data_IF_507499758425
#
_entry.id   IF_507499758425
#
_cell.length_a   1.000
_cell.length_b   1.000
_cell.length_c   1.000
_cell.angle_alpha   90.00
_cell.angle_beta   90.00
_cell.angle_gamma   90.00
#
_symmetry.space_group_name_H-M   'P 1'
#
loop_
_entity.id
_entity.type
_entity.pdbx_description
1 polymer ?
#
# COMPACT_ATOMS: atom_id res chain seq x y z
N UNK A 1 7.16 -14.66 -1.53
CA UNK A 1 6.82 -14.73 0.03
C UNK A 1 5.42 -14.19 1.07
N UNK A 2 5.45 -12.65 0.67
CA UNK A 2 4.14 -12.44 1.81
C UNK A 2 2.87 -13.11 0.61
N UNK A 3 2.59 -13.19 -0.39
CA UNK A 3 1.38 -13.54 -1.22
C UNK A 3 0.94 -14.65 -0.46
N UNK A 4 2.10 -15.94 -0.03
CA UNK A 4 1.80 -17.04 0.28
C UNK A 4 1.99 -17.19 1.69
N UNK A 5 2.20 -16.14 2.61
CA UNK A 5 1.89 -16.26 4.37
C UNK A 5 0.16 -15.73 4.55
N UNK A 6 0.02 -16.40 5.35
CA UNK A 6 -1.19 -15.80 6.07
C UNK A 6 -1.28 -14.45 6.66
N UNK A 7 -2.30 -13.54 5.60
CA UNK A 7 -2.43 -12.10 5.94
C UNK A 7 -2.87 -11.76 6.98
N UNK A 8 -2.35 -10.94 8.28
CA UNK A 8 -2.71 -10.69 9.25
C UNK A 8 -3.71 -9.13 9.12
N UNK A 9 -4.80 -9.50 9.82
CA UNK A 9 -5.86 -8.22 9.70
C UNK A 9 -6.14 -7.80 11.30
N UNK A 10 -6.47 -6.33 11.24
CA UNK A 10 -6.97 -6.00 12.93
C UNK A 10 -8.92 -6.49 12.95
N UNK A 11 -9.01 -7.08 14.05
CA UNK A 11 -10.62 -7.53 14.42
C UNK A 11 -10.91 -7.20 15.73
N UNK A 12 -11.74 -6.12 16.05
CA UNK A 12 -11.81 -5.51 17.44
C UNK A 12 -10.50 -5.19 18.26
N UNK A 13 -9.91 -4.97 17.55
CA UNK A 13 -8.53 -4.72 18.16
C UNK A 13 -7.69 -5.48 17.93
N UNK A 14 -7.39 -6.86 17.94
CA UNK A 14 -6.97 -7.82 17.89
C UNK A 14 -6.32 -8.38 16.34
N UNK A 15 -4.79 -9.01 16.28
CA UNK A 15 -5.01 -9.51 15.23
C UNK A 15 -5.03 -10.68 15.02
N UNK A 16 -5.98 -10.50 14.02
CA UNK A 16 -6.76 -12.17 12.90
C UNK A 16 -5.99 -12.56 12.05
N UNK A 17 -5.35 -14.05 11.62
CA UNK A 17 -4.81 -14.21 10.58
C UNK A 17 -6.14 -14.65 9.44
N UNK A 18 -5.65 -14.92 8.42
CA UNK A 18 -6.46 -15.19 7.21
C UNK A 18 -6.03 -15.83 6.03
N UNK A 19 -6.77 -17.06 5.37
CA UNK A 19 -6.23 -17.81 4.87
C UNK A 19 -6.10 -17.35 3.34
N UNK A 20 -4.54 -17.22 3.39
CA UNK A 20 -3.41 -16.73 2.40
C UNK A 20 -4.86 -16.94 0.75
N UNK A 21 -4.62 -15.71 -0.25
CA UNK A 21 -5.17 -15.75 -1.32
C UNK A 21 -6.91 -15.40 -1.24
N UNK A 22 -7.29 -14.91 0.34
CA UNK A 22 -8.70 -14.66 0.59
C UNK A 22 -9.00 -13.40 -0.17
N UNK A 23 -9.97 -13.79 -0.97
CA UNK A 23 -10.50 -12.33 -1.44
C UNK A 23 -10.91 -11.19 -1.07
N UNK A 24 -10.63 -10.18 -1.14
CA UNK A 24 -10.60 -8.85 -0.41
C UNK A 24 -11.65 -8.07 -1.35
N UNK A 25 -12.42 -8.81 -2.12
CA UNK A 25 -13.38 -8.20 -2.86
C UNK A 25 -13.20 -7.09 -4.33
N UNK A 26 -13.90 -6.74 -4.84
CA UNK A 26 -13.91 -5.71 -6.14
C UNK A 26 -13.64 -4.27 -5.49
N UNK A 27 -12.61 -3.31 -5.78
CA UNK A 27 -12.40 -2.41 -5.36
C UNK A 27 -12.23 -1.11 -6.59
N UNK A 28 -13.36 0.18 -6.22
CA UNK A 28 -12.32 1.01 -7.43
C UNK A 28 -11.85 2.23 -7.31
N UNK A 29 -10.36 1.81 -7.89
CA UNK A 29 -9.03 2.15 -7.70
C UNK A 29 -9.58 3.67 -8.45
N UNK A 30 -10.40 4.28 -9.30
CA UNK A 30 -10.43 5.19 -10.40
C UNK A 30 -9.22 4.77 -11.52
N UNK A 31 -9.39 6.19 -12.47
CA UNK A 31 -8.91 5.82 -13.67
C UNK A 31 -6.69 5.98 -13.27
N UNK A 32 -6.36 4.76 -14.26
CA UNK A 32 -6.33 4.21 -14.99
C UNK A 32 -6.70 2.77 -15.00
N UNK A 33 -7.12 2.23 -13.94
CA UNK A 33 -7.23 1.20 -12.77
C UNK A 33 -8.81 0.55 -12.90
N UNK A 34 -9.62 1.04 -12.55
CA UNK A 34 -10.71 0.77 -12.54
C UNK A 34 -11.51 0.04 -11.44
N UNK A 35 -12.39 -0.87 -11.94
CA UNK A 35 -12.27 -2.07 -10.86
C UNK A 35 -11.76 -3.31 -10.88
N UNK A 36 -11.45 -3.71 -9.93
CA UNK A 36 -10.60 -4.74 -9.96
C UNK A 36 -10.72 -5.65 -8.45
N UNK A 37 -10.63 -6.95 -8.62
CA UNK A 37 -10.57 -7.53 -7.73
C UNK A 37 -9.36 -7.81 -6.26
N UNK A 38 -9.38 -7.88 -5.64
CA UNK A 38 -8.51 -7.62 -4.83
C UNK A 38 -8.66 -8.53 -3.76
N UNK A 39 -6.97 -9.24 -3.31
CA UNK A 39 -6.62 -10.05 -1.92
C UNK A 39 -6.17 -9.40 -1.16
N UNK A 40 -6.49 -9.83 0.35
CA UNK A 40 -5.69 -9.63 1.15
C UNK A 40 -4.37 -10.21 1.29
N UNK A 41 -3.50 -9.09 2.10
CA UNK A 41 -2.00 -9.77 2.14
C UNK A 41 -1.38 -9.23 3.04
N UNK A 42 -0.46 -9.37 3.79
CA UNK A 42 0.54 -9.30 4.80
C UNK A 42 1.02 -8.06 4.90
N UNK A 43 1.04 -7.12 4.90
CA UNK A 43 1.64 -5.64 5.17
C UNK A 43 2.45 -5.19 6.62
N UNK A 44 2.99 -4.59 6.92
CA UNK A 44 4.01 -4.47 8.32
C UNK A 44 3.16 -3.36 8.80
N UNK A 45 2.76 -2.34 8.08
CA UNK A 45 1.68 -1.11 8.72
C UNK A 45 0.53 -1.67 9.46
N UNK A 46 -0.04 -2.64 9.60
CA UNK A 46 -1.17 -3.27 10.33
C UNK A 46 -0.76 -3.44 11.64
N UNK A 47 0.85 -3.69 11.68
CA UNK A 47 1.44 -3.92 13.20
C UNK A 47 0.97 -2.47 13.53
N UNK A 48 1.28 -1.60 13.54
CA UNK A 48 1.37 -0.16 14.03
C UNK A 48 0.00 0.32 14.15
N UNK A 49 -1.10 0.08 13.21
CA UNK A 49 -2.05 1.00 13.62
C UNK A 49 -2.98 0.95 14.69
N UNK A 50 -2.91 -0.17 14.97
CA UNK A 50 -4.02 -0.68 16.48
C UNK A 50 -3.46 0.22 17.39
N UNK A 51 -1.95 0.39 17.66
CA UNK A 51 -1.21 1.37 18.54
C UNK A 51 -1.78 3.11 18.19
N UNK A 52 -0.89 3.29 16.95
CA UNK A 52 -0.85 4.67 16.13
C UNK A 52 -2.50 5.70 16.01
N UNK A 53 -3.11 4.52 15.85
CA UNK A 53 -4.74 5.03 15.28
C UNK A 53 -5.86 4.84 16.42
N UNK A 54 -5.26 3.61 17.15
CA UNK A 54 -6.52 3.20 18.03
C UNK A 54 -7.57 2.17 17.15
N UNK A 55 -7.08 1.87 15.78
CA UNK A 55 -7.92 0.60 14.61
C UNK A 55 -8.40 -0.52 15.73
N UNK A 56 -9.97 -0.58 15.79
CA UNK A 56 -10.76 -1.75 15.86
C UNK A 56 -10.41 -2.45 14.61
N UNK A 57 -10.54 -2.20 13.68
CA UNK A 57 -10.54 -3.04 12.28
C UNK A 57 -9.22 -2.08 11.27
N UNK A 58 -8.62 -2.75 10.97
CA UNK A 58 -7.49 -2.51 9.75
C UNK A 58 -7.35 -3.18 9.13
N UNK A 59 -7.21 -3.96 7.67
CA UNK A 59 -7.10 -4.88 6.77
C UNK A 59 -6.02 -4.19 5.83
N UNK A 60 -5.12 -4.89 4.88
CA UNK A 60 -4.83 -4.37 3.43
C UNK A 60 -5.04 -5.37 2.62
N UNK A 61 -5.07 -4.96 1.53
CA UNK A 61 -5.90 -5.82 0.46
C UNK A 61 -4.92 -4.77 -1.41
N UNK A 62 -4.47 -5.74 -2.07
CA UNK A 62 -3.76 -5.97 -3.01
C UNK A 62 -4.42 -6.36 -4.47
N UNK A 63 -4.52 -5.43 -5.84
CA UNK A 63 -4.96 -5.96 -6.98
C UNK A 63 -3.72 -6.76 -7.15
N UNK A 64 -3.38 -7.58 -7.79
CA UNK A 64 -2.83 -8.71 -8.74
C UNK A 64 -2.87 -8.55 -10.06
N UNK A 65 -2.32 -9.26 -11.37
CA UNK A 65 -2.44 -9.41 -12.48
C UNK A 65 -3.58 -10.73 -12.27
N UNK A 66 -4.52 -10.68 -13.09
CA UNK A 66 -5.06 -12.06 -13.28
C UNK A 66 -4.34 -13.54 -13.52
N UNK A 67 -3.26 -13.48 -13.97
CA UNK A 67 -2.74 -14.25 -14.13
C UNK A 67 -1.55 -14.93 -13.11
N UNK A 68 -1.35 -13.74 -12.70
CA UNK A 68 -0.55 -13.89 -11.58
C UNK A 68 -0.65 -14.55 -10.67
N UNK A 69 -1.95 -13.94 -10.17
CA UNK A 69 -2.74 -14.65 -9.25
C UNK A 69 -3.30 -15.98 -9.25
N UNK A 70 -3.78 -16.46 -10.79
CA UNK A 70 -4.02 -17.65 -11.46
C UNK A 70 -3.09 -18.52 -10.77
N UNK A 71 -2.00 -18.16 -11.02
CA UNK A 71 -0.16 -18.78 -11.40
C UNK A 71 -0.02 -18.85 -9.80
N UNK A 72 -0.24 -17.83 -8.80
CA UNK A 72 -0.18 -17.89 -7.47
C UNK A 72 -1.18 -19.23 -6.51
N UNK A 73 -2.11 -19.07 -7.16
CA UNK A 73 -3.07 -20.59 -6.61
C UNK A 73 -2.72 -21.90 -6.69
N UNK A 74 -2.34 -21.67 -8.56
CA UNK A 74 -1.62 -23.24 -8.82
C UNK A 74 -0.09 -23.66 -7.91
N UNK A 75 0.64 -22.42 -7.47
CA UNK A 75 1.66 -22.87 -6.87
C UNK A 75 2.07 -22.94 -5.45
N UNK A 76 0.79 -23.21 -4.84
CA UNK A 76 0.79 -23.49 -3.44
C UNK A 76 1.49 -24.64 -2.91
N UNK A 77 2.38 -24.78 -3.91
CA UNK A 77 3.33 -25.75 -3.18
C UNK A 77 4.43 -26.01 -3.93
N UNK A 78 4.68 -25.03 -4.29
CA UNK A 78 5.76 -24.39 -5.47
C UNK A 78 6.98 -24.32 -4.54
N UNK A 79 8.36 -24.32 -5.06
CA UNK A 79 9.94 -23.78 -4.54
C UNK A 79 9.30 -21.98 -4.64
N UNK A 80 10.46 -21.25 -4.00
CA UNK A 80 10.61 -19.97 -3.41
C UNK A 80 10.92 -19.71 -4.73
N UNK A 81 11.64 -20.12 -5.83
CA UNK A 81 12.21 -19.97 -6.94
C UNK A 81 10.93 -19.89 -8.29
N UNK A 82 10.18 -21.22 -8.11
CA UNK A 82 9.23 -21.17 -9.47
C UNK A 82 8.30 -20.00 -8.88
N UNK A 83 7.86 -19.74 -7.86
CA UNK A 83 7.56 -18.46 -7.50
C UNK A 83 8.14 -17.12 -8.02
N UNK A 84 9.20 -16.81 -7.64
CA UNK A 84 10.41 -15.93 -8.09
C UNK A 84 9.96 -15.49 -9.69
N UNK A 85 9.77 -16.75 -10.61
CA UNK A 85 10.15 -16.78 -11.93
C UNK A 85 8.48 -16.78 -12.08
N UNK A 86 7.83 -17.20 -11.84
CA UNK A 86 6.25 -16.59 -12.49
C UNK A 86 6.13 -15.68 -12.04
N UNK A 87 6.16 -14.65 -10.71
CA UNK A 87 6.48 -13.40 -11.24
C UNK A 87 7.10 -12.76 -11.24
N UNK A 88 8.11 -12.72 -12.13
CA UNK A 88 8.86 -12.28 -12.98
C UNK A 88 8.24 -12.27 -14.79
N UNK A 89 7.90 -13.60 -14.88
CA UNK A 89 7.03 -13.81 -16.06
C UNK A 89 5.65 -12.98 -16.57
N UNK A 90 4.88 -12.38 -14.81
CA UNK A 90 3.79 -12.28 -15.07
C UNK A 90 3.84 -10.23 -14.62
N UNK A 91 5.32 -9.67 -14.49
CA UNK A 91 5.40 -8.40 -14.36
C UNK A 91 5.77 -8.11 -15.70
N UNK A 92 4.90 -6.60 -16.36
CA UNK A 92 5.07 -6.06 -17.07
C UNK A 92 6.36 -5.30 -16.96
N UNK A 93 7.10 -4.62 -17.90
CA UNK A 93 8.21 -3.47 -17.79
C UNK A 93 8.20 -2.45 -16.66
N UNK A 94 8.84 -2.37 -15.96
CA UNK A 94 8.86 -1.68 -14.78
C UNK A 94 8.75 0.37 -14.62
N UNK A 95 9.13 0.25 -16.00
CA UNK A 95 9.23 1.93 -16.62
C UNK A 95 7.89 2.08 -16.76
N UNK A 96 6.76 1.59 -17.37
CA UNK A 96 5.52 1.95 -17.76
C UNK A 96 4.29 1.34 -16.70
N UNK A 97 4.62 1.53 -15.36
CA UNK A 97 3.40 0.96 -14.12
C UNK A 97 3.31 2.06 -14.10
N UNK A 98 1.74 1.85 -13.57
CA UNK A 98 0.73 3.18 -12.80
C UNK A 98 0.96 2.65 -11.49
N UNK A 99 1.13 2.75 -10.20
CA UNK A 99 0.66 2.05 -9.12
C UNK A 99 -0.22 3.51 -8.56
N UNK A 100 -1.77 2.79 -7.56
CA UNK A 100 -2.73 3.78 -6.68
C UNK A 100 -2.96 2.75 -5.56
N UNK A 101 -2.38 3.97 -4.27
CA UNK A 101 -2.98 3.41 -3.05
C UNK A 101 -4.47 4.07 -2.93
N UNK A 102 -5.25 3.18 -2.38
CA UNK A 102 -6.31 3.82 -2.31
C UNK A 102 -6.61 3.92 -0.58
N UNK A 103 -6.55 4.94 0.13
CA UNK A 103 -6.49 4.58 1.56
C UNK A 103 -8.17 5.08 2.36
N UNK A 104 -9.10 3.94 3.37
CA UNK A 104 -9.58 4.34 3.37
C UNK A 104 -9.88 4.41 4.69
N UNK A 105 -10.53 5.72 5.56
CA UNK A 105 -10.55 5.52 7.10
C UNK A 105 -11.60 5.59 7.81
N UNK A 106 -12.51 5.28 8.61
CA UNK A 106 -14.22 5.58 8.94
C UNK A 106 -14.19 5.52 10.47
N UNK A 107 -14.63 6.78 11.16
CA UNK A 107 -14.57 6.80 12.34
C UNK A 107 -15.13 8.22 12.91
N UNK A 108 -15.33 8.65 14.16
CA UNK A 108 -15.52 9.52 14.78
C UNK A 108 -16.70 10.34 13.73
N UNK A 109 -17.98 9.77 13.34
CA UNK A 109 -18.91 10.61 12.25
C UNK A 109 -18.40 10.53 11.18
N UNK A 110 -16.86 10.21 10.51
CA UNK A 110 -16.47 10.99 9.62
C UNK A 110 -16.00 9.60 8.50
N UNK A 111 -16.27 9.28 7.62
CA UNK A 111 -15.34 9.23 6.46
C UNK A 111 -14.11 9.65 6.02
N UNK A 112 -13.39 9.11 5.35
CA UNK A 112 -12.47 9.84 4.90
C UNK A 112 -11.39 8.99 3.79
N UNK A 113 -11.54 8.91 2.64
CA UNK A 113 -10.66 8.56 1.23
C UNK A 113 -9.66 9.09 1.05
N UNK A 114 -8.25 8.82 0.81
CA UNK A 114 -6.93 9.13 0.63
C UNK A 114 -6.73 8.42 -0.76
N UNK A 115 -6.13 8.88 -1.96
CA UNK A 115 -5.93 8.43 -3.17
C UNK A 115 -4.64 8.87 -3.98
N UNK A 116 -3.69 8.03 -3.89
CA UNK A 116 -2.36 8.29 -4.55
C UNK A 116 -2.18 7.60 -5.17
N UNK A 117 -1.99 8.13 -6.57
CA UNK A 117 -1.31 7.96 -7.73
C UNK A 117 -0.33 8.16 -8.07
N UNK A 118 1.14 7.44 -8.46
CA UNK A 118 2.41 7.36 -9.16
C UNK A 118 1.81 6.70 -10.34
N UNK A 119 2.62 7.74 -11.56
CA UNK A 119 2.49 7.58 -12.72
C UNK A 119 4.45 7.32 -12.79
N UNK A 120 4.72 6.92 -13.84
CA UNK A 120 6.05 6.92 -14.15
C UNK A 120 6.90 8.08 -14.27
N UNK A 121 8.13 7.86 -13.66
CA UNK A 121 8.63 9.06 -14.02
C UNK A 121 9.94 9.19 -14.61
N UNK A 122 9.60 9.65 -15.77
CA UNK A 122 11.17 9.59 -16.95
C UNK A 122 12.07 10.20 -16.43
N UNK A 123 12.67 11.12 -15.77
CA UNK A 123 14.15 11.88 -15.05
C UNK A 123 14.61 10.44 -14.46
N UNK A 124 14.22 9.55 -14.50
CA UNK A 124 15.03 8.45 -13.65
C UNK A 124 14.63 7.42 -14.08
N UNK A 125 13.76 7.23 -15.22
CA UNK A 125 13.40 6.35 -16.14
C UNK A 125 12.72 4.97 -15.20
N UNK A 126 12.44 5.34 -14.44
CA UNK A 126 11.39 4.43 -13.49
C UNK A 126 9.44 4.66 -13.12
N UNK A 127 8.69 3.26 -13.31
CA UNK A 127 7.71 3.11 -13.47
C UNK A 127 7.15 3.29 -12.15
N UNK A 128 5.70 3.63 -11.84
CA UNK A 128 5.04 3.99 -10.80
C UNK A 128 5.13 3.02 -9.63
N UNK A 129 5.28 2.04 -9.81
CA UNK A 129 5.75 0.51 -9.06
C UNK A 129 6.77 1.04 -8.08
N UNK A 130 7.64 1.37 -8.92
CA UNK A 130 9.13 1.50 -7.78
C UNK A 130 9.25 2.90 -8.06
N UNK A 131 8.70 3.98 -8.14
CA UNK A 131 8.08 5.21 -7.77
C UNK A 131 7.72 5.33 -6.12
N UNK A 132 6.46 4.88 -5.89
CA UNK A 132 5.60 4.49 -4.68
C UNK A 132 6.26 3.83 -3.53
N UNK A 133 7.53 3.03 -4.05
CA UNK A 133 7.70 2.39 -2.78
C UNK A 133 9.29 2.92 -2.36
N UNK A 134 10.08 3.44 -3.69
CA UNK A 134 11.60 3.80 -3.19
C UNK A 134 11.12 5.50 -2.85
N UNK A 135 10.19 6.14 -3.43
CA UNK A 135 10.49 8.05 -3.33
C UNK A 135 10.12 7.98 -1.84
N UNK A 136 8.90 7.95 -0.92
CA UNK A 136 8.44 7.63 0.45
C UNK A 136 10.32 7.81 1.24
N UNK A 137 10.84 6.89 1.12
CA UNK A 137 12.00 6.23 1.77
C UNK A 137 13.03 7.47 1.34
N UNK A 138 13.09 8.23 0.52
CA UNK A 138 14.31 9.53 -0.13
C UNK A 138 13.72 10.17 0.09
N UNK A 139 12.45 10.57 0.71
CA UNK A 139 11.70 11.72 0.91
C UNK A 139 11.77 11.75 2.91
N UNK A 140 12.02 10.63 3.05
CA UNK A 140 12.34 10.82 5.03
C UNK A 140 13.70 11.02 4.78
N UNK A 141 14.51 10.67 4.47
CA UNK A 141 15.83 10.65 4.19
C UNK A 141 16.11 11.79 4.39
N UNK A 142 15.50 12.45 3.34
CA UNK A 142 16.12 14.40 2.78
C UNK A 142 15.14 14.95 4.34
N UNK A 143 14.39 14.48 4.60
CA UNK A 143 13.39 15.40 5.81
C UNK A 143 14.55 14.73 7.04
N UNK A 144 15.11 14.14 7.29
CA UNK A 144 15.80 13.40 8.17
C UNK A 144 17.37 14.74 8.09
N UNK A 145 17.87 15.02 7.25
CA UNK A 145 18.82 15.32 6.80
C UNK A 145 18.95 17.33 6.78
N UNK A 146 17.50 17.48 7.09
CA UNK A 146 17.31 18.84 7.01
C UNK A 146 16.62 19.35 8.68
N UNK A 147 16.82 18.34 9.34
CA UNK A 147 15.89 18.36 10.76
C UNK A 147 14.08 18.19 10.63
N UNK A 148 14.03 18.09 9.62
CA UNK A 148 11.76 17.96 9.83
C UNK A 148 11.44 16.38 10.49
N UNK A 149 12.45 15.93 10.57
CA UNK A 149 12.43 14.54 11.50
C UNK A 149 13.36 14.47 12.80
N UNK A 150 12.69 14.90 14.09
CA UNK A 150 13.81 14.66 14.79
C UNK A 150 13.26 13.69 15.91
N UNK A 151 12.72 12.70 15.76
CA UNK A 151 12.47 11.11 16.24
C UNK A 151 13.95 10.89 16.42
N UNK A 152 14.30 10.03 17.39
CA UNK A 152 15.15 9.35 17.91
C UNK A 152 15.12 7.89 18.41
N UNK A 153 16.00 7.10 17.50
CA UNK A 153 15.57 5.58 17.63
C UNK A 153 14.72 4.96 16.52
N UNK A 154 13.99 3.74 16.81
CA UNK A 154 13.25 3.49 15.74
C UNK A 154 11.49 4.07 15.95
N UNK A 155 10.82 4.42 15.28
CA UNK A 155 9.60 5.48 15.40
C UNK A 155 8.99 4.67 14.11
N UNK A 156 7.39 4.68 14.51
CA UNK A 156 6.63 4.40 13.02
C UNK A 156 6.69 5.55 12.66
N UNK A 157 6.54 5.46 11.06
CA UNK A 157 6.65 6.93 10.04
C UNK A 157 4.99 7.74 10.30
N UNK A 158 4.33 7.39 10.86
CA UNK A 158 2.77 7.93 11.04
C UNK A 158 3.24 8.94 12.44
N UNK A 159 3.90 8.48 13.61
CA UNK A 159 4.20 9.16 14.80
C UNK A 159 5.32 10.38 14.38
N UNK A 160 6.28 10.29 13.40
CA UNK A 160 7.05 11.10 13.66
C UNK A 160 7.60 11.88 11.93
N UNK A 161 6.56 11.53 11.15
CA UNK A 161 6.98 12.27 9.63
C UNK A 161 5.53 13.13 9.36
N UNK A 162 5.71 14.45 9.28
CA UNK A 162 4.24 14.91 9.12
C UNK A 162 3.77 15.01 7.47
N UNK A 163 2.48 14.40 7.53
CA UNK A 163 2.13 14.33 6.11
C UNK A 163 2.60 15.34 5.26
N UNK A 164 1.74 16.52 5.53
CA UNK A 164 2.19 17.28 4.27
C UNK A 164 3.28 17.70 3.69
N UNK A 165 4.39 17.71 4.56
CA UNK A 165 5.65 17.74 4.16
C UNK A 165 6.09 16.60 3.50
N UNK A 166 5.80 15.22 3.81
CA UNK A 166 6.09 13.98 2.81
C UNK A 166 5.51 14.01 1.92
N UNK A 167 4.42 14.58 1.87
CA UNK A 167 3.24 15.36 0.73
C UNK A 167 4.05 15.66 -0.77
N UNK A 168 4.30 17.24 0.13
CA UNK A 168 4.95 17.88 -1.33
C UNK A 168 6.66 17.17 -1.39
N UNK A 169 7.36 16.51 -0.96
CA UNK A 169 8.47 16.08 -1.63
C UNK A 169 7.64 14.63 -2.87
N UNK A 170 6.54 14.13 -2.61
CA UNK A 170 5.66 12.88 -2.82
C UNK A 170 5.45 13.21 -4.61
N UNK A 171 5.07 14.82 -4.39
CA UNK A 171 4.25 15.15 -5.66
C UNK A 171 5.58 15.74 -6.37
N UNK A 172 6.65 15.59 -6.35
CA UNK A 172 7.86 15.91 -7.04
C UNK A 172 7.97 15.03 -8.01
N UNK A 173 7.57 13.64 -7.65
CA UNK A 173 7.90 12.38 -8.11
C UNK A 173 6.79 11.98 -8.47
N UNK A 174 6.48 12.32 -9.18
CA UNK A 174 4.87 11.96 -9.92
C UNK A 174 4.05 11.55 -9.14
N UNK A 175 4.05 11.51 -7.78
CA UNK A 175 2.46 11.11 -7.10
C UNK A 175 1.41 12.26 -6.63
N UNK A 176 0.76 12.11 -7.05
CA UNK A 176 -0.66 12.91 -6.91
C UNK A 176 -1.90 12.55 -5.44
N UNK A 177 -2.32 13.08 -5.47
CA UNK A 177 -2.50 13.29 -3.90
C UNK A 177 -4.28 13.71 -3.95
N UNK A 178 -5.45 13.30 -3.98
CA UNK A 178 -6.35 13.46 -3.80
C UNK A 178 -7.51 13.22 -2.22
N UNK A 179 -8.03 13.69 -2.08
CA UNK A 179 -8.43 13.42 -0.07
C UNK A 179 -9.84 13.89 -0.33
N UNK A 180 -10.90 13.17 0.34
CA UNK A 180 -12.23 12.73 0.39
C UNK A 180 -12.47 13.29 1.88
N UNK A 181 -13.53 13.84 1.94
CA UNK A 181 -14.15 13.71 3.71
C UNK A 181 -15.36 13.92 3.64
N UNK A 182 -16.28 13.13 3.87
CA UNK A 182 -17.53 13.13 4.25
C UNK A 182 -17.97 12.93 5.33
N UNK A 183 -19.00 13.62 6.12
CA UNK A 183 -19.59 13.01 7.47
C UNK A 183 -20.58 12.07 7.27
N UNK A 184 -20.56 11.11 8.04
CA UNK A 184 -21.31 10.19 8.30
C UNK A 184 -22.45 10.03 9.02
N UNK A 185 -23.86 10.38 8.57
CA UNK A 185 -24.63 10.46 9.58
C UNK A 185 -24.88 9.41 10.45
N UNK A 186 -25.28 9.63 11.96
CA UNK A 186 -25.30 8.23 12.76
C UNK A 186 -26.24 7.96 13.03
#
# INVERSE_FOLDING_TARGET
DELTLPPVVLRDGKPVEIEPLTSGGEVNYGEPIGDVETIYTLHSELASFGQSFGCAESSFRLSLAPVLEQRLRELTVASPEEVSRAAAEATPPSDQTVSVHLIEAHGGGRSVKVRARTDPHEPFGFGGSIMSTAAPAVAAVRMLARGEITAIGAAFPENCVEPEALFSQLRTRSCEFSVEVEEVAS
#
